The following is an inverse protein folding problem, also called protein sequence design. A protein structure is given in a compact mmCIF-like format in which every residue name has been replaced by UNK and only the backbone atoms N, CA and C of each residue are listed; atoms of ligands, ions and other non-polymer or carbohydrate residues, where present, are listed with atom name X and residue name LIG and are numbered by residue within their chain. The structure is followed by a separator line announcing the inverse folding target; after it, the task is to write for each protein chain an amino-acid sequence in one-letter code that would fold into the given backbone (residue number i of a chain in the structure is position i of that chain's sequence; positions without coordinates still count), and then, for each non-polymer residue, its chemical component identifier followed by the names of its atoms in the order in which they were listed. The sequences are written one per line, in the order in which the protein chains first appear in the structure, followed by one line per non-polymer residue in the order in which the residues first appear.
data_IF_356648927971
#
_entry.id   IF_356648927971
#
_cell.length_a   1.000
_cell.length_b   1.000
_cell.length_c   1.000
_cell.angle_alpha   90.00
_cell.angle_beta   90.00
_cell.angle_gamma   90.00
#
_symmetry.space_group_name_H-M   'P 1'
#
loop_
_entity.id
_entity.type
_entity.pdbx_description
1 polymer ?
#
# COMPACT_ATOMS: atom_id res chain seq x y z
N UNK A 1 -21.52 -21.34 -27.29
CA UNK A 1 -21.32 -21.06 -25.81
C UNK A 1 -21.54 -22.05 -24.59
N UNK A 2 -21.87 -23.23 -24.85
CA UNK A 2 -21.71 -24.19 -23.91
C UNK A 2 -20.30 -25.28 -24.29
N UNK A 3 -19.90 -25.00 -25.39
CA UNK A 3 -18.45 -25.69 -25.67
C UNK A 3 -17.49 -25.09 -25.14
N UNK A 4 -17.33 -23.62 -25.57
CA UNK A 4 -16.45 -22.50 -24.75
C UNK A 4 -16.35 -22.81 -23.64
N UNK A 5 -17.71 -22.37 -22.57
CA UNK A 5 -17.50 -23.05 -21.16
C UNK A 5 -17.03 -24.14 -20.98
N UNK A 6 -17.73 -25.32 -21.40
CA UNK A 6 -16.63 -26.36 -21.32
C UNK A 6 -15.25 -26.68 -21.40
N UNK A 7 -14.76 -26.10 -21.74
CA UNK A 7 -13.21 -26.24 -22.34
C UNK A 7 -12.78 -24.54 -21.29
N UNK A 8 -13.29 -23.71 -20.82
CA UNK A 8 -12.60 -22.79 -19.60
C UNK A 8 -13.23 -23.74 -18.21
N UNK A 9 -13.62 -24.53 -18.02
CA UNK A 9 -14.19 -25.56 -16.58
C UNK A 9 -12.99 -26.16 -16.97
N UNK A 10 -12.42 -27.08 -17.85
CA UNK A 10 -11.40 -27.69 -18.14
C UNK A 10 -10.14 -27.09 -17.52
N UNK A 11 -9.88 -25.91 -18.08
CA UNK A 11 -8.74 -25.41 -17.56
C UNK A 11 -8.59 -24.24 -16.42
N UNK A 12 -10.00 -24.55 -15.16
CA UNK A 12 -9.58 -24.12 -14.00
C UNK A 12 -9.35 -25.03 -13.39
N UNK A 13 -7.88 -24.32 -12.40
CA UNK A 13 -7.17 -24.89 -11.94
C UNK A 13 -7.61 -25.32 -10.39
N UNK A 14 -7.02 -26.82 -10.31
CA UNK A 14 -7.76 -27.35 -8.68
C UNK A 14 -7.89 -26.37 -7.69
N UNK A 15 -9.33 -26.81 -7.13
CA UNK A 15 -9.48 -25.94 -6.12
C UNK A 15 -8.58 -25.69 -4.92
N UNK A 16 -7.22 -26.25 -4.79
CA UNK A 16 -6.55 -25.96 -4.01
C UNK A 16 -5.78 -24.89 -4.62
N UNK A 17 -5.18 -24.76 -5.73
CA UNK A 17 -4.72 -23.43 -6.67
C UNK A 17 -5.70 -22.33 -6.70
N UNK A 18 -7.17 -22.02 -6.69
CA UNK A 18 -7.87 -21.29 -6.23
C UNK A 18 -7.85 -20.78 -4.76
N UNK A 19 -7.83 -21.26 -4.27
CA UNK A 19 -7.62 -21.55 -2.56
C UNK A 19 -6.50 -20.70 -2.09
N UNK A 20 -4.78 -21.20 -2.52
CA UNK A 20 -3.82 -20.89 -2.70
C UNK A 20 -3.66 -19.31 -3.16
N UNK A 21 -4.41 -18.78 -4.15
CA UNK A 21 -4.00 -17.63 -5.28
C UNK A 21 -5.09 -16.69 -4.29
N UNK A 22 -6.38 -17.09 -4.19
CA UNK A 22 -7.16 -16.38 -3.37
C UNK A 22 -6.68 -15.95 -1.71
N UNK A 23 -5.77 -17.08 -1.10
CA UNK A 23 -5.32 -17.18 0.12
C UNK A 23 -3.69 -15.88 0.49
N UNK A 24 -3.31 -15.97 -1.06
CA UNK A 24 -1.97 -15.09 -1.15
C UNK A 24 -2.74 -13.37 -1.62
N UNK A 25 -3.34 -13.30 -2.32
CA UNK A 25 -4.59 -12.15 -2.45
C UNK A 25 -4.52 -11.19 -1.30
N UNK A 26 -5.57 -12.15 -0.52
CA UNK A 26 -5.98 -11.41 0.59
C UNK A 26 -4.50 -11.02 1.64
N UNK A 27 -3.69 -11.93 1.82
CA UNK A 27 -2.24 -11.55 2.48
C UNK A 27 -1.39 -10.98 2.12
N UNK A 28 -1.41 -10.39 0.66
CA UNK A 28 -0.81 -9.44 0.16
C UNK A 28 -1.49 -8.33 0.43
N UNK A 29 -3.05 -7.97 0.53
CA UNK A 29 -3.54 -7.07 0.86
C UNK A 29 -3.14 -6.39 2.50
N UNK A 30 -3.20 -7.65 2.83
CA UNK A 30 -3.40 -7.26 4.71
C UNK A 30 -1.76 -6.97 4.90
N UNK A 31 -0.55 -7.58 4.43
CA UNK A 31 0.50 -7.07 4.65
C UNK A 31 0.52 -5.80 4.18
N UNK A 32 0.26 -5.21 3.03
CA UNK A 32 0.37 -3.93 1.91
C UNK A 32 -0.42 -2.91 3.47
N UNK A 33 -1.59 -3.30 3.94
CA UNK A 33 -2.38 -2.44 4.71
C UNK A 33 -1.66 -2.13 5.75
N UNK A 34 -0.85 -3.23 7.08
CA UNK A 34 0.20 -3.47 7.75
C UNK A 34 1.26 -2.57 8.15
N UNK A 35 1.67 -2.71 6.67
CA UNK A 35 3.03 -1.86 6.48
C UNK A 35 2.44 -0.15 6.55
N UNK A 36 1.97 0.10 5.54
CA UNK A 36 0.78 1.28 5.50
C UNK A 36 0.71 1.90 7.15
N UNK A 37 0.00 1.25 7.59
CA UNK A 37 -0.21 1.70 9.43
C UNK A 37 0.92 1.60 9.90
N UNK A 38 2.16 1.08 9.50
CA UNK A 38 3.63 0.54 10.68
C UNK A 38 4.38 2.14 10.16
N UNK A 39 4.10 2.52 9.39
CA UNK A 39 4.98 3.83 8.24
C UNK A 39 3.74 4.86 9.04
N UNK A 40 3.02 5.10 8.85
CA UNK A 40 1.93 6.18 9.75
C UNK A 40 1.97 6.26 11.11
N UNK A 41 2.35 5.15 11.31
CA UNK A 41 2.58 5.64 13.17
C UNK A 41 4.24 5.44 13.50
N UNK A 42 4.79 5.11 12.71
CA UNK A 42 6.56 5.61 12.60
C UNK A 42 6.62 6.69 12.19
N UNK A 43 5.95 7.30 11.29
CA UNK A 43 6.42 8.63 11.03
C UNK A 43 6.04 9.50 11.92
N UNK A 44 7.08 9.82 12.64
CA UNK A 44 7.36 11.00 13.96
C UNK A 44 6.54 12.28 13.24
N UNK A 45 5.70 12.91 13.73
CA UNK A 45 5.13 14.09 13.54
C UNK A 45 6.37 15.20 12.50
N UNK A 46 7.63 15.19 13.00
CA UNK A 46 8.47 15.99 13.01
C UNK A 46 8.78 15.40 11.53
N UNK A 47 8.59 14.15 10.65
CA UNK A 47 8.89 14.19 9.44
C UNK A 47 7.75 14.82 8.07
N UNK A 48 6.74 14.79 8.79
CA UNK A 48 5.55 15.73 7.74
C UNK A 48 5.82 16.41 7.05
N UNK A 49 5.80 16.47 5.80
CA UNK A 49 5.74 17.97 4.67
C UNK A 49 5.97 19.05 5.29
N UNK A 50 4.41 19.19 6.19
CA UNK A 50 4.23 20.57 6.42
C UNK A 50 4.96 20.93 7.71
N UNK A 51 5.73 20.18 8.59
CA UNK A 51 6.57 20.14 9.42
C UNK A 51 7.91 20.59 8.86
N UNK A 52 8.63 20.34 7.66
CA UNK A 52 9.48 20.82 6.68
C UNK A 52 9.07 21.55 6.23
N UNK A 53 8.25 22.16 5.73
CA UNK A 53 7.85 23.48 5.11
C UNK A 53 7.95 24.77 6.09
N UNK A 54 7.24 24.74 7.17
CA UNK A 54 7.20 25.27 8.51
C UNK A 54 8.89 25.56 8.80
N UNK A 55 10.02 23.99 9.04
CA UNK A 55 11.47 24.77 8.96
C UNK A 55 12.02 25.48 8.43
N UNK A 56 11.73 25.18 6.92
CA UNK A 56 12.08 26.40 6.20
C UNK A 56 11.72 27.98 6.10
N UNK A 57 10.41 27.98 6.52
CA UNK A 57 10.12 29.05 6.81
C UNK A 57 10.99 29.82 7.62
N UNK A 58 10.94 29.35 8.69
CA UNK A 58 11.62 29.66 10.14
C UNK A 58 12.99 30.09 9.83
N UNK A 59 13.62 29.33 9.14
CA UNK A 59 15.18 29.49 9.10
C UNK A 59 15.24 30.91 7.96
N UNK A 60 14.48 31.10 6.82
CA UNK A 60 14.09 31.99 5.84
C UNK A 60 13.64 33.52 6.72
N UNK A 61 12.56 32.66 8.13
CA UNK A 61 12.61 34.49 8.75
C UNK A 61 13.94 35.15 9.67
N UNK A 62 14.91 33.93 9.83
CA UNK A 62 15.60 34.04 10.64
C UNK A 62 17.30 34.48 10.21
N UNK A 63 17.50 34.38 8.88
CA UNK A 63 18.13 34.66 7.74
C UNK A 63 17.81 35.83 6.96
N UNK A 64 16.59 36.26 7.06
CA UNK A 64 16.76 38.05 6.35
C UNK A 64 17.08 38.83 7.97
N UNK A 65 18.24 39.72 6.48
CA UNK A 65 18.98 40.69 7.11
C UNK A 65 18.21 42.36 7.70
N UNK A 66 17.96 42.76 8.92
CA UNK A 66 17.03 43.05 9.80
C UNK A 66 17.25 44.52 8.86
#
# INVERSE_FOLDING_TARGET
MEELSKRMFEFLPEQSVLCSALGTLLFSVTVQYTIKWLKNKAILPWMREDNLKRREEIIRQLNKPK
#
